data_IF_372624364131
#
_entry.id   IF_372624364131
#
_cell.length_a   1.000
_cell.length_b   1.000
_cell.length_c   1.000
_cell.angle_alpha   90.00
_cell.angle_beta   90.00
_cell.angle_gamma   90.00
#
_symmetry.space_group_name_H-M   'P 1'
#
loop_
_entity.id
_entity.type
_entity.pdbx_description
1 polymer ?
#
# COMPACT_ATOMS: atom_id res chain seq x y z
N UNK A 1 -17.33 -28.06 -39.93
CA UNK A 1 -17.24 -27.23 -38.62
C UNK A 1 -16.04 -28.23 -37.65
N UNK A 2 -15.10 -27.75 -37.32
CA UNK A 2 -14.42 -28.86 -36.20
C UNK A 2 -15.49 -27.85 -35.00
N UNK A 3 -15.33 -28.62 -33.68
CA UNK A 3 -16.36 -28.23 -32.92
C UNK A 3 -15.39 -27.00 -32.38
N UNK A 4 -15.81 -25.74 -31.97
CA UNK A 4 -15.23 -24.73 -30.88
C UNK A 4 -14.68 -25.46 -29.56
N UNK A 5 -13.60 -24.66 -29.66
CA UNK A 5 -12.67 -25.20 -28.34
C UNK A 5 -13.58 -24.77 -27.27
N UNK A 6 -14.07 -25.73 -26.42
CA UNK A 6 -14.30 -25.76 -24.88
C UNK A 6 -13.37 -24.56 -23.86
N UNK A 7 -13.93 -23.66 -23.49
CA UNK A 7 -13.07 -22.67 -22.74
C UNK A 7 -12.33 -23.10 -21.96
N UNK A 8 -11.11 -23.25 -22.04
CA UNK A 8 -10.45 -24.06 -20.81
C UNK A 8 -10.52 -23.31 -19.34
N UNK A 9 -11.38 -24.28 -18.62
CA UNK A 9 -11.44 -23.54 -17.56
C UNK A 9 -10.02 -23.09 -16.59
N UNK A 10 -9.46 -22.34 -16.45
CA UNK A 10 -9.01 -22.13 -16.13
C UNK A 10 -8.67 -22.37 -14.58
N UNK A 11 -7.41 -23.47 -14.16
CA UNK A 11 -7.71 -23.91 -12.59
C UNK A 11 -7.38 -22.88 -11.38
N UNK A 12 -8.11 -22.79 -10.65
CA UNK A 12 -8.48 -21.11 -9.85
C UNK A 12 -7.30 -21.76 -9.29
N UNK A 13 -6.58 -20.36 -9.09
CA UNK A 13 -4.60 -20.42 -8.51
C UNK A 13 -5.08 -18.44 -7.19
N UNK A 14 -4.10 -19.13 -6.43
CA UNK A 14 -4.62 -18.18 -5.30
C UNK A 14 -3.18 -18.19 -4.30
N UNK A 15 -2.55 -17.07 -4.35
CA UNK A 15 -1.09 -17.10 -3.68
C UNK A 15 -1.31 -16.31 -2.00
N UNK A 16 -0.77 -17.04 -1.31
CA UNK A 16 -1.02 -16.33 0.35
C UNK A 16 0.01 -16.41 0.73
N UNK A 17 1.10 -14.55 0.97
CA UNK A 17 2.23 -14.82 1.18
C UNK A 17 2.42 -13.79 2.58
N UNK A 18 2.94 -14.06 4.08
CA UNK A 18 2.75 -12.88 4.93
C UNK A 18 4.35 -12.97 5.46
N UNK A 19 4.28 -11.71 6.49
CA UNK A 19 5.99 -10.77 6.81
C UNK A 19 5.13 -10.59 7.87
N UNK A 20 6.36 -10.90 8.90
CA UNK A 20 6.84 -10.16 10.44
C UNK A 20 7.88 -9.39 9.92
N UNK A 21 7.99 -8.35 10.11
CA UNK A 21 9.26 -7.10 10.39
C UNK A 21 9.50 -6.88 12.06
N UNK A 22 8.49 -6.36 12.50
CA UNK A 22 8.83 -6.00 14.00
C UNK A 22 9.47 -7.03 14.95
N UNK A 23 8.66 -8.00 14.77
CA UNK A 23 9.03 -9.13 15.46
C UNK A 23 8.93 -10.50 14.97
N UNK A 24 9.88 -11.86 15.22
CA UNK A 24 9.39 -12.95 14.69
C UNK A 24 8.66 -13.72 15.69
N UNK A 25 7.82 -14.49 14.86
CA UNK A 25 7.05 -15.43 16.02
C UNK A 25 7.70 -16.19 16.71
N UNK A 26 6.92 -16.88 17.98
CA UNK A 26 7.37 -17.54 19.15
C UNK A 26 6.96 -18.75 18.45
N UNK A 27 7.96 -20.00 19.10
CA UNK A 27 7.22 -21.06 18.75
C UNK A 27 5.88 -21.17 18.93
N UNK A 28 5.02 -20.90 19.63
CA UNK A 28 4.03 -21.17 19.93
C UNK A 28 3.13 -20.65 18.85
N UNK A 29 3.12 -19.55 18.78
CA UNK A 29 2.60 -18.92 17.45
C UNK A 29 2.80 -19.38 16.14
N UNK A 30 4.09 -19.60 15.92
CA UNK A 30 4.16 -20.98 14.56
C UNK A 30 3.34 -22.35 14.19
N UNK A 31 3.76 -22.91 15.65
CA UNK A 31 2.62 -23.85 15.96
C UNK A 31 1.08 -23.78 15.27
N UNK A 32 0.44 -22.69 15.99
CA UNK A 32 -0.77 -21.99 15.95
C UNK A 32 -1.11 -21.78 14.76
N UNK A 33 -0.43 -20.98 13.41
CA UNK A 33 -0.58 -20.73 12.20
C UNK A 33 -0.52 -22.20 11.71
N UNK A 34 0.78 -23.18 12.07
CA UNK A 34 0.91 -24.56 11.24
C UNK A 34 -0.42 -25.30 11.29
N UNK A 35 -1.28 -24.88 12.02
CA UNK A 35 -2.81 -25.61 12.15
C UNK A 35 -3.21 -25.22 11.09
N UNK A 36 -3.40 -24.21 10.87
CA UNK A 36 -4.20 -23.20 9.68
C UNK A 36 -3.77 -24.34 8.13
N UNK A 37 -2.86 -24.88 7.61
CA UNK A 37 -2.11 -24.98 6.88
C UNK A 37 -1.15 -26.19 6.67
N UNK A 38 -1.24 -27.12 6.36
CA UNK A 38 -0.17 -28.32 6.07
C UNK A 38 0.55 -28.18 5.20
N UNK A 39 0.30 -27.29 3.84
CA UNK A 39 1.36 -27.33 2.64
C UNK A 39 2.15 -25.73 2.75
N UNK A 40 1.67 -24.97 3.43
CA UNK A 40 2.30 -23.20 3.59
C UNK A 40 3.40 -23.60 3.90
N UNK A 41 4.67 -23.02 2.98
CA UNK A 41 6.08 -23.23 4.05
C UNK A 41 6.27 -21.52 5.41
N UNK A 42 6.11 -22.35 6.26
CA UNK A 42 6.57 -21.06 7.16
C UNK A 42 7.54 -21.24 7.91
N UNK A 43 8.01 -19.95 8.49
CA UNK A 43 9.29 -19.73 9.28
C UNK A 43 8.83 -18.71 10.51
N UNK A 44 9.82 -18.18 11.59
CA UNK A 44 9.29 -17.27 12.11
C UNK A 44 9.25 -15.73 11.54
N UNK A 45 9.25 -15.50 10.62
CA UNK A 45 8.82 -14.34 10.22
C UNK A 45 8.06 -14.52 8.82
N UNK A 46 7.96 -15.75 8.12
CA UNK A 46 6.89 -15.83 6.57
C UNK A 46 6.26 -16.80 6.95
N UNK A 47 4.91 -16.77 6.25
CA UNK A 47 4.09 -17.92 5.77
C UNK A 47 3.97 -17.58 4.43
N UNK A 48 4.35 -18.96 3.27
CA UNK A 48 3.72 -18.55 2.09
C UNK A 48 3.10 -19.73 1.46
N UNK A 49 1.45 -19.67 1.51
CA UNK A 49 0.81 -20.93 0.95
C UNK A 49 0.29 -20.30 -0.63
N UNK A 50 0.39 -21.94 -1.72
CA UNK A 50 -0.25 -21.52 -2.45
C UNK A 50 -1.53 -22.13 -2.36
N UNK A 51 -2.62 -22.03 -3.59
CA UNK A 51 -3.77 -23.06 -3.48
C UNK A 51 -3.98 -23.61 -4.85
N UNK A 52 -4.47 -24.40 -5.46
CA UNK A 52 -5.06 -24.48 -6.78
C UNK A 52 -6.42 -25.28 -6.87
N UNK A 53 -7.02 -25.18 -5.72
CA UNK A 53 -8.39 -26.07 -5.77
C UNK A 53 -8.77 -25.70 -3.93
N UNK A 54 -9.83 -24.54 -3.77
CA UNK A 54 -10.27 -24.24 -2.46
C UNK A 54 -9.65 -23.18 -2.16
N UNK A 55 -10.22 -22.94 -0.56
CA UNK A 55 -9.70 -21.71 0.15
C UNK A 55 -8.87 -21.75 1.20
N UNK A 56 -8.10 -21.06 1.76
CA UNK A 56 -6.84 -20.84 3.13
C UNK A 56 -8.20 -20.95 3.93
N UNK A 57 -8.05 -21.79 5.18
CA UNK A 57 -8.97 -22.09 5.94
C UNK A 57 -8.72 -20.68 7.57
N UNK A 58 -7.40 -20.34 7.10
CA UNK A 58 -7.56 -19.20 8.31
C UNK A 58 -8.33 -17.72 7.62
N UNK A 59 -8.36 -16.42 8.49
CA UNK A 59 -8.73 -15.18 7.98
C UNK A 59 -7.80 -14.73 7.96
N UNK A 60 -7.02 -14.35 6.72
CA UNK A 60 -5.61 -12.95 7.02
C UNK A 60 -6.00 -12.05 7.50
N UNK A 61 -6.88 -11.28 7.48
CA UNK A 61 -7.71 -10.30 8.59
C UNK A 61 -6.53 -10.33 10.15
N UNK A 62 -7.35 -11.60 10.24
CA UNK A 62 -6.57 -12.01 11.98
C UNK A 62 -5.29 -12.47 11.96
N UNK A 63 -4.88 -13.02 10.66
CA UNK A 63 -3.17 -13.20 11.18
C UNK A 63 -2.17 -12.04 11.09
N UNK A 64 -2.72 -11.09 10.34
CA UNK A 64 -2.33 -9.61 10.63
C UNK A 64 -2.50 -9.15 11.83
N UNK A 65 -3.40 -9.16 12.21
CA UNK A 65 -3.36 -8.52 13.59
C UNK A 65 -2.90 -9.04 14.48
N UNK A 66 -3.03 -10.43 14.56
CA UNK A 66 -2.04 -11.28 15.55
C UNK A 66 -0.80 -11.41 15.78
N UNK A 67 -0.13 -11.69 14.37
CA UNK A 67 0.91 -12.20 14.23
C UNK A 67 1.73 -11.37 13.05
N UNK A 68 1.61 -11.49 11.89
CA UNK A 68 2.22 -10.07 11.28
C UNK A 68 2.17 -8.67 10.44
N UNK A 69 3.37 -8.76 10.21
CA UNK A 69 2.64 -6.78 9.62
C UNK A 69 2.85 -6.39 8.24
N UNK A 70 3.10 -7.47 7.17
CA UNK A 70 2.42 -7.10 5.88
C UNK A 70 1.81 -9.02 5.50
N UNK A 71 0.51 -8.66 4.44
CA UNK A 71 0.25 -9.79 3.73
C UNK A 71 0.08 -9.12 2.18
N UNK A 72 0.44 -10.48 1.74
CA UNK A 72 -0.06 -10.54 0.07
C UNK A 72 -1.09 -11.44 -0.53
N UNK A 73 -1.82 -10.92 -0.75
CA UNK A 73 -2.70 -11.85 -1.50
C UNK A 73 -3.24 -11.44 -3.32
N UNK A 74 -2.94 -12.73 -4.18
CA UNK A 74 -3.47 -12.25 -5.29
C UNK A 74 -3.97 -13.39 -6.22
N UNK A 75 -4.94 -13.43 -6.98
CA UNK A 75 -5.81 -14.75 -7.36
C UNK A 75 -6.31 -14.61 -9.02
N UNK A 76 -6.13 -15.84 -9.41
CA UNK A 76 -5.89 -15.99 -11.22
C UNK A 76 -7.34 -15.48 -11.90
N UNK A 77 -8.41 -14.88 -10.92
CA UNK A 77 -9.56 -14.55 -11.51
C UNK A 77 -9.14 -12.73 -11.47
N UNK A 78 -8.06 -12.01 -11.09
CA UNK A 78 -7.91 -10.70 -10.60
C UNK A 78 -7.90 -10.10 -9.60
N UNK A 79 -8.26 -10.74 -8.17
CA UNK A 79 -8.00 -9.82 -7.07
C UNK A 79 -6.64 -9.62 -6.65
N UNK A 80 -6.30 -8.99 -6.34
CA UNK A 80 -4.52 -8.64 -5.81
C UNK A 80 -5.14 -7.43 -4.57
N UNK A 81 -4.66 -8.06 -3.30
CA UNK A 81 -4.27 -7.59 -2.14
C UNK A 81 -3.08 -7.29 -1.56
N UNK A 82 -2.41 -5.92 -0.87
CA UNK A 82 -1.34 -5.87 0.03
C UNK A 82 -1.91 -5.49 1.40
N UNK A 83 -1.98 -5.86 2.13
CA UNK A 83 -2.43 -5.18 3.74
C UNK A 83 -1.34 -5.02 4.50
N UNK A 84 -1.09 -3.86 5.24
CA UNK A 84 0.18 -3.08 6.16
C UNK A 84 -0.32 -3.17 7.02
N UNK A 85 0.18 -3.49 8.45
CA UNK A 85 0.12 -3.22 9.46
C UNK A 85 1.16 -2.11 10.32
N UNK A 86 0.37 -1.07 10.78
CA UNK A 86 1.68 0.44 10.93
C UNK A 86 1.24 0.89 12.04
N UNK A 87 1.95 1.29 12.86
CA UNK A 87 2.15 1.91 14.54
C UNK A 87 0.78 3.23 13.96
N UNK A 88 -0.41 3.06 14.18
CA UNK A 88 -1.46 4.38 14.14
C UNK A 88 -0.55 5.47 14.36
N UNK A 89 0.31 5.82 15.01
CA UNK A 89 0.94 7.24 15.31
C UNK A 89 1.51 7.64 14.28
N UNK A 90 2.01 6.91 13.51
CA UNK A 90 2.78 7.03 12.11
C UNK A 90 1.87 8.23 11.23
N UNK A 91 0.47 7.53 11.39
CA UNK A 91 -0.39 8.27 9.94
C UNK A 91 -1.35 9.56 11.25
N UNK A 92 -0.94 9.78 12.24
CA UNK A 92 -1.87 10.47 12.92
C UNK A 92 -1.97 11.83 12.66
N UNK A 93 -2.79 12.23 11.95
CA UNK A 93 -3.14 14.27 11.36
C UNK A 93 -2.95 14.28 10.15
N UNK A 94 -2.79 12.84 9.31
CA UNK A 94 -3.15 12.59 8.18
C UNK A 94 -5.22 12.37 8.18
N UNK A 95 -5.43 12.77 7.15
CA UNK A 95 -6.82 12.35 6.71
C UNK A 95 -6.65 11.38 5.75
N UNK A 96 -6.75 10.30 6.06
CA UNK A 96 -7.27 9.06 5.67
C UNK A 96 -8.05 8.91 4.30
N UNK A 97 -9.24 9.99 4.55
CA UNK A 97 -10.34 9.35 3.84
C UNK A 97 -10.25 10.76 2.25
N UNK A 98 -9.59 11.20 1.83
CA UNK A 98 -9.31 11.88 1.38
C UNK A 98 -8.27 10.78 0.03
N UNK A 99 -7.73 9.62 0.12
CA UNK A 99 -7.53 8.58 -0.33
C UNK A 99 -8.22 6.90 -0.47
N UNK A 100 -9.17 7.37 0.30
CA UNK A 100 -10.44 6.32 0.41
C UNK A 100 -11.22 6.35 -1.34
N UNK A 101 -11.06 5.80 -2.37
CA UNK A 101 -11.53 5.80 -3.43
C UNK A 101 -12.08 4.13 -3.93
N UNK A 102 -13.41 4.10 -3.69
CA UNK A 102 -14.34 3.02 -3.91
C UNK A 102 -13.67 1.36 -2.84
N UNK A 103 -13.19 0.07 -3.67
CA UNK A 103 -12.27 -0.94 -3.04
C UNK A 103 -11.12 -0.57 -2.80
N UNK A 104 -10.37 0.03 -3.42
CA UNK A 104 -9.21 0.48 -3.52
C UNK A 104 -8.01 0.26 -2.28
N UNK A 105 -8.80 1.08 -1.30
CA UNK A 105 -8.29 0.94 0.36
C UNK A 105 -9.09 0.73 1.32
N UNK A 106 -8.97 0.06 1.93
CA UNK A 106 -9.50 0.49 3.29
C UNK A 106 -8.73 0.48 4.56
N UNK A 107 -9.04 1.72 5.82
CA UNK A 107 -8.29 2.05 6.73
C UNK A 107 -8.77 1.29 7.87
N UNK A 108 -8.44 0.13 8.65
CA UNK A 108 -9.14 -0.09 10.19
C UNK A 108 -8.09 -0.10 11.15
N UNK A 109 -8.76 0.26 12.25
CA UNK A 109 -7.93 0.74 13.29
C UNK A 109 -8.02 -0.44 14.19
N UNK A 110 -6.75 -0.85 14.28
CA UNK A 110 -6.63 -2.34 15.36
C UNK A 110 -5.37 -2.41 16.72
N UNK A 111 -6.65 -1.59 17.69
CA UNK A 111 -5.54 -0.71 18.78
C UNK A 111 -4.57 0.03 18.26
N UNK A 112 -3.38 -0.44 19.25
CA UNK A 112 -2.73 0.93 18.57
C UNK A 112 -1.82 1.14 17.21
N UNK A 113 -2.19 -0.09 16.41
CA UNK A 113 -1.92 -0.19 14.97
C UNK A 113 -3.09 0.34 14.09
N UNK A 114 -2.93 0.41 12.87
CA UNK A 114 -4.12 0.89 11.91
C UNK A 114 -3.59 -0.52 10.97
N UNK A 115 -4.04 -1.08 10.29
CA UNK A 115 -4.21 -1.76 9.04
C UNK A 115 -4.64 -1.18 7.68
N UNK A 116 -3.91 -1.13 6.92
CA UNK A 116 -4.51 -0.55 5.37
C UNK A 116 -4.28 -1.49 4.40
N UNK A 117 -5.19 -2.22 4.10
CA UNK A 117 -5.65 -2.79 2.68
C UNK A 117 -5.94 -2.37 1.54
N UNK A 118 -4.87 -2.77 0.56
CA UNK A 118 -4.91 -1.77 -0.50
C UNK A 118 -5.00 -3.37 -1.51
N UNK A 119 -6.47 -2.52 -2.35
CA UNK A 119 -6.90 -3.67 -3.43
C UNK A 119 -6.79 -3.18 -4.66
N UNK A 120 -6.56 -4.07 -5.84
CA UNK A 120 -6.78 -3.78 -6.86
C UNK A 120 -7.74 -5.07 -7.81
N UNK A 121 -8.80 -4.62 -7.98
CA UNK A 121 -9.84 -6.24 -8.89
C UNK A 121 -9.70 -5.82 -9.99
N UNK A 122 -9.72 -7.21 -11.19
CA UNK A 122 -9.43 -6.73 -12.46
C UNK A 122 -10.06 -8.17 -13.20
N UNK A 123 -10.58 -8.26 -14.47
CA UNK A 123 -11.27 -9.08 -15.09
C UNK A 123 -10.37 -10.19 -15.16
N UNK A 124 -11.22 -11.48 -15.63
CA UNK A 124 -10.55 -12.63 -15.66
C UNK A 124 -9.96 -12.57 -17.11
N UNK A 125 -10.32 -12.20 -17.76
CA UNK A 125 -10.04 -12.51 -19.68
C UNK A 125 -8.81 -11.22 -19.99
N UNK A 126 -8.39 -10.65 -19.23
CA UNK A 126 -7.14 -9.45 -19.86
C UNK A 126 -6.08 -9.35 -18.68
N UNK A 127 -5.90 -10.14 -17.28
CA UNK A 127 -4.78 -9.47 -16.72
C UNK A 127 -3.86 -10.44 -16.15
N UNK A 128 -4.14 -11.78 -16.75
CA UNK A 128 -3.39 -12.89 -16.15
C UNK A 128 -1.93 -13.14 -17.14
N UNK A 129 -1.12 -13.23 -16.61
CA UNK A 129 0.65 -13.26 -17.41
C UNK A 129 1.02 -14.35 -16.12
N UNK A 130 0.93 -15.74 -16.60
CA UNK A 130 1.23 -16.72 -16.11
C UNK A 130 2.78 -16.48 -15.39
N UNK A 131 3.87 -15.27 -16.15
CA UNK A 131 5.10 -15.10 -15.43
C UNK A 131 4.91 -14.46 -14.35
N UNK A 132 3.71 -13.03 -14.09
CA UNK A 132 3.63 -12.65 -13.82
C UNK A 132 3.81 -12.76 -12.02
N UNK A 133 4.54 -13.63 -11.39
CA UNK A 133 4.95 -13.48 -10.09
C UNK A 133 5.30 -12.49 -8.87
N UNK A 134 4.16 -11.95 -7.95
CA UNK A 134 4.80 -11.21 -7.15
C UNK A 134 5.18 -11.53 -5.54
N UNK A 135 6.07 -11.21 -5.03
CA UNK A 135 6.45 -11.61 -3.91
C UNK A 135 6.39 -10.28 -2.70
N UNK A 136 5.97 -10.63 -1.45
CA UNK A 136 6.00 -9.67 -0.37
C UNK A 136 7.64 -8.80 -0.50
N UNK A 137 8.45 -9.47 -0.69
CA UNK A 137 9.60 -8.75 -0.65
C UNK A 137 9.91 -7.23 -1.44
N UNK A 138 9.31 -7.53 -2.81
CA UNK A 138 8.57 -6.54 -3.24
C UNK A 138 8.07 -4.89 -2.53
N UNK A 139 7.29 -5.27 -1.72
CA UNK A 139 6.55 -4.72 -0.92
C UNK A 139 7.32 -3.62 0.39
N UNK A 140 8.03 -4.89 0.96
CA UNK A 140 8.52 -4.85 2.42
C UNK A 140 8.79 -3.07 2.94
N UNK A 141 9.42 -2.00 1.78
CA UNK A 141 9.62 -0.95 2.14
C UNK A 141 8.51 -0.34 2.37
N UNK A 142 7.92 -0.48 1.77
CA UNK A 142 6.14 0.94 1.96
C UNK A 142 6.08 0.62 3.15
N UNK A 143 6.23 -0.11 4.14
CA UNK A 143 5.91 0.08 5.63
C UNK A 143 7.19 0.95 6.07
N UNK A 144 7.83 0.95 5.90
CA UNK A 144 9.24 1.88 6.66
C UNK A 144 8.95 2.99 5.68
N UNK A 145 8.56 3.54 4.03
CA UNK A 145 8.12 4.46 3.88
C UNK A 145 7.20 5.62 4.07
N UNK A 146 5.95 4.86 5.08
CA UNK A 146 4.95 5.20 5.50
C UNK A 146 5.33 5.84 6.96
N UNK A 147 6.12 4.93 7.90
CA UNK A 147 6.37 5.35 9.45
C UNK A 147 7.63 6.43 9.30
N UNK A 148 8.47 6.72 8.25
CA UNK A 148 9.12 8.24 7.59
C UNK A 148 8.35 9.28 7.08
N UNK A 149 6.69 8.81 6.76
CA UNK A 149 5.37 10.04 6.81
C UNK A 149 5.79 10.28 4.97
N UNK A 150 6.19 9.47 4.18
CA UNK A 150 6.15 9.45 2.86
C UNK A 150 4.24 8.66 2.45
N UNK A 151 3.75 10.00 2.39
CA UNK A 151 2.55 9.62 1.26
C UNK A 151 2.84 9.14 0.19
N UNK A 152 3.38 8.99 -0.52
CA UNK A 152 3.36 8.62 -1.93
C UNK A 152 2.77 6.93 -2.15
N UNK A 153 2.58 6.00 -1.38
CA UNK A 153 2.21 4.82 -1.10
C UNK A 153 0.63 4.87 -1.52
N UNK A 154 -0.09 5.85 -0.18
CA UNK A 154 -1.30 5.83 -0.23
C UNK A 154 -1.67 7.01 -1.30
N UNK A 155 -1.33 7.92 -1.95
CA UNK A 155 -1.47 8.49 -2.91
C UNK A 155 -1.38 7.79 -4.11
N UNK A 156 -0.65 6.66 -4.47
CA UNK A 156 -0.57 5.61 -5.96
C UNK A 156 -1.78 4.79 -5.39
N UNK A 157 -2.33 4.36 -4.53
CA UNK A 157 -3.54 3.18 -4.45
C UNK A 157 -4.94 4.88 -4.92
N UNK A 158 -4.58 5.96 -4.62
CA UNK A 158 -5.51 6.59 -4.68
C UNK A 158 -5.84 6.87 -6.25
N UNK A 159 -4.59 7.29 -7.00
CA UNK A 159 -4.25 7.24 -8.33
C UNK A 159 -4.71 5.95 -8.92
N UNK A 160 -4.53 4.85 -8.68
CA UNK A 160 -5.16 3.25 -9.39
C UNK A 160 -6.65 3.16 -9.25
N UNK A 161 -7.47 3.83 -7.90
CA UNK A 161 -8.55 3.64 -7.79
C UNK A 161 -9.73 4.34 -8.48
N UNK A 162 -9.08 5.88 -8.67
CA UNK A 162 -9.69 6.73 -9.78
C UNK A 162 -9.15 6.55 -11.59
N UNK A 163 -8.09 5.71 -11.63
CA UNK A 163 -8.22 5.13 -13.02
C UNK A 163 -9.06 4.17 -13.46
N UNK A 164 -9.83 3.41 -12.51
CA UNK A 164 -10.61 2.62 -12.87
C UNK A 164 -11.95 3.14 -13.52
N UNK A 165 -12.34 4.73 -13.01
CA UNK A 165 -13.25 5.47 -13.82
C UNK A 165 -12.80 6.22 -14.98
N UNK A 166 -11.82 6.18 -15.68
CA UNK A 166 -11.76 6.49 -16.74
C UNK A 166 -11.65 5.46 -17.58
N UNK A 167 -12.34 4.09 -17.38
CA UNK A 167 -12.76 2.84 -18.04
C UNK A 167 -14.13 2.80 -18.09
N UNK A 168 -14.57 2.44 -17.06
CA UNK A 168 -15.78 2.35 -16.87
C UNK A 168 -16.67 3.26 -16.58
N UNK A 169 -17.73 3.68 -17.18
CA UNK A 169 -18.34 5.09 -17.11
C UNK A 169 -19.62 4.91 -16.46
N UNK A 170 -20.12 3.84 -15.57
CA UNK A 170 -20.83 3.16 -14.61
C UNK A 170 -20.23 3.00 -13.05
N UNK A 171 -19.00 3.09 -13.16
CA UNK A 171 -18.16 3.12 -11.87
C UNK A 171 -18.13 4.31 -11.03
N UNK A 172 -18.40 5.42 -11.62
CA UNK A 172 -18.70 6.74 -11.57
C UNK A 172 -20.34 7.44 -10.88
N UNK A 173 -20.59 8.04 -10.00
CA UNK A 173 -21.49 8.95 -9.95
C UNK A 173 -21.10 10.62 -10.26
N UNK A 174 -21.72 10.99 -11.18
CA UNK A 174 -21.46 12.13 -11.81
C UNK A 174 -20.77 13.56 -10.69
N UNK A 175 -21.03 13.48 -9.25
CA UNK A 175 -20.80 13.92 -8.21
C UNK A 175 -19.53 13.72 -7.80
N UNK A 176 -18.74 12.49 -8.19
CA UNK A 176 -17.17 12.51 -7.77
C UNK A 176 -16.14 12.84 -8.89
N UNK A 177 -16.72 13.57 -9.44
CA UNK A 177 -15.44 14.24 -10.44
C UNK A 177 -14.83 15.81 -10.36
N UNK A 178 -16.05 16.42 -9.86
CA UNK A 178 -15.77 18.01 -8.99
C UNK A 178 -15.33 17.46 -7.57
N UNK A 179 -14.96 16.62 -6.82
CA UNK A 179 -14.28 16.56 -5.89
C UNK A 179 -12.96 16.62 -6.22
N UNK A 180 -12.14 17.51 -4.90
CA UNK A 180 -10.86 17.63 -5.36
C UNK A 180 -9.38 16.79 -5.19
N UNK A 181 -8.97 16.81 -5.88
CA UNK A 181 -7.49 15.93 -6.17
C UNK A 181 -7.04 16.32 -4.26
N UNK A 182 -6.76 14.59 -3.72
CA UNK A 182 -5.62 15.25 -2.49
C UNK A 182 -4.68 15.65 -2.69
N UNK A 183 -3.68 15.98 -1.78
CA UNK A 183 -2.47 17.13 -2.13
C UNK A 183 -1.84 15.76 -2.61
N UNK A 184 -0.90 16.26 -3.96
CA UNK A 184 0.15 15.68 -4.54
C UNK A 184 1.19 15.70 -3.96
N UNK A 185 1.94 14.52 -3.36
CA UNK A 185 3.01 14.50 -2.50
C UNK A 185 4.16 14.59 -3.38
N UNK A 186 5.30 15.03 -2.11
CA UNK A 186 6.55 15.55 -3.16
C UNK A 186 7.41 14.11 -3.87
N UNK A 187 8.02 14.41 -4.67
CA UNK A 187 8.86 13.32 -5.48
C UNK A 187 8.21 11.94 -6.09
N UNK A 188 7.06 12.38 -6.58
CA UNK A 188 5.67 11.36 -7.00
C UNK A 188 6.96 10.92 -8.64
N UNK A 189 7.42 12.29 -9.35
CA UNK A 189 8.63 11.47 -10.07
C UNK A 189 9.46 10.73 -10.15
N UNK A 190 9.85 10.21 -9.12
CA UNK A 190 11.02 9.60 -8.60
C UNK A 190 10.54 8.41 -7.68
N UNK A 191 9.80 7.58 -8.11
CA UNK A 191 9.41 6.52 -7.49
C UNK A 191 10.36 5.38 -6.69
N UNK A 192 10.44 5.04 -5.47
CA UNK A 192 10.98 3.81 -4.90
C UNK A 192 10.82 2.64 -5.59
N UNK A 193 11.54 1.72 -5.68
CA UNK A 193 11.39 0.30 -6.43
C UNK A 193 10.68 -0.60 -5.46
N UNK A 194 9.83 -0.18 -4.12
CA UNK A 194 8.69 -0.39 -3.61
C UNK A 194 7.54 0.04 -3.90
N UNK A 195 7.83 1.27 -4.34
CA UNK A 195 6.80 2.00 -5.07
C UNK A 195 6.31 1.55 -6.30
N UNK A 196 7.11 1.68 -7.12
CA UNK A 196 7.15 0.91 -8.49
C UNK A 196 6.28 -0.34 -8.66
N UNK A 197 6.87 -1.30 -7.61
CA UNK A 197 6.04 -2.58 -7.47
C UNK A 197 4.91 -2.57 -7.38
N UNK A 198 4.44 -1.30 -6.33
CA UNK A 198 2.99 -0.75 -5.85
C UNK A 198 2.29 -0.42 -7.20
N UNK A 199 3.04 0.44 -7.80
CA UNK A 199 1.69 0.84 -8.74
C UNK A 199 1.60 -0.23 -9.82
N UNK A 200 2.83 -0.92 -10.20
CA UNK A 200 2.36 -2.13 -11.25
C UNK A 200 1.24 -3.16 -11.03
N UNK A 201 1.11 -3.45 -9.34
CA UNK A 201 0.58 -4.11 -8.72
C UNK A 201 -0.62 -4.03 -8.55
N UNK A 202 -0.99 -2.76 -8.89
CA UNK A 202 -2.32 -2.28 -8.89
C UNK A 202 -2.74 -1.74 -9.72
N UNK A 203 -2.00 -2.30 -11.00
CA UNK A 203 -2.62 -1.87 -12.50
C UNK A 203 -2.77 -0.29 -13.00
N UNK A 204 -1.81 0.76 -11.99
CA UNK A 204 -1.97 1.73 -12.48
C UNK A 204 -1.53 2.42 -13.68
N UNK A 205 -2.28 3.41 -14.37
CA UNK A 205 -2.23 3.98 -15.75
C UNK A 205 -0.96 4.54 -15.39
N UNK A 206 -0.78 4.28 -16.52
CA UNK A 206 1.26 5.04 -16.51
C UNK A 206 1.44 5.95 -16.82
N UNK A 207 0.14 6.71 -17.63
CA UNK A 207 -0.04 8.07 -18.39
C UNK A 207 -0.96 9.25 -16.98
N UNK A 208 -1.89 8.20 -16.61
CA UNK A 208 -2.05 9.17 -15.27
C UNK A 208 -1.41 9.04 -14.05
N UNK A 209 -0.19 8.53 -13.85
CA UNK A 209 0.81 8.48 -12.94
C UNK A 209 1.78 10.06 -13.91
N UNK A 210 2.24 9.76 -14.45
CA UNK A 210 2.89 10.80 -15.48
C UNK A 210 2.27 11.86 -15.16
N UNK A 211 0.89 12.23 -15.40
CA UNK A 211 -0.34 13.52 -15.44
C UNK A 211 -0.05 13.72 -13.75
N UNK A 212 -0.22 13.18 -12.53
CA UNK A 212 -0.03 13.26 -11.54
C UNK A 212 1.54 14.02 -10.73
N UNK A 213 2.46 13.16 -11.61
CA UNK A 213 3.83 13.23 -11.56
C UNK A 213 4.19 14.77 -11.91
N UNK A 214 3.37 15.57 -12.68
CA UNK A 214 4.16 16.94 -13.39
C UNK A 214 3.87 17.75 -12.30
N UNK A 215 2.96 17.43 -11.32
CA UNK A 215 2.21 18.89 -10.52
C UNK A 215 3.54 18.86 -9.72
N UNK A 216 4.25 17.49 -9.06
CA UNK A 216 4.62 17.15 -7.79
C UNK A 216 5.85 17.89 -7.88
N UNK A 217 6.61 18.53 -6.67
CA UNK A 217 7.81 18.95 -6.50
C UNK A 217 8.41 17.83 -6.45
N UNK A 218 10.26 18.20 -6.66
CA UNK A 218 10.88 17.38 -6.67
C UNK A 218 11.19 16.97 -5.01
N UNK A 219 11.60 15.55 -4.13
CA UNK A 219 11.95 15.62 -2.83
C UNK A 219 13.10 16.21 -3.24
N UNK A 220 12.87 17.14 -2.04
CA UNK A 220 14.42 17.93 -1.60
C UNK A 220 14.65 16.58 -0.51
N UNK A 221 16.12 16.55 -0.52
CA UNK A 221 17.07 15.84 0.43
C UNK A 221 16.81 16.90 1.62
N UNK A 222 15.61 16.83 2.08
CA UNK A 222 15.77 17.55 3.20
C UNK A 222 16.84 17.14 4.31
N UNK A 223 18.18 17.98 4.45
CA UNK A 223 19.37 17.80 5.10
C UNK A 223 18.29 17.67 6.74
N UNK A 224 18.52 16.18 6.77
CA UNK A 224 17.94 15.93 8.12
C UNK A 224 18.79 16.35 9.03
N UNK A 225 18.46 17.34 10.00
CA UNK A 225 19.21 18.26 11.13
C UNK A 225 20.36 17.07 11.73
N UNK A 226 21.66 17.32 11.53
CA UNK A 226 22.41 16.00 12.56
C UNK A 226 21.76 15.20 13.39
N UNK A 227 21.71 14.20 13.67
CA UNK A 227 20.42 13.37 14.34
C UNK A 227 20.67 13.53 15.80
N UNK A 228 22.11 14.07 16.34
CA UNK A 228 22.52 14.10 17.79
C UNK A 228 22.12 15.60 17.88
N UNK A 229 22.55 17.02 17.15
CA UNK A 229 21.33 17.88 17.33
C UNK A 229 20.23 17.78 17.89
N UNK A 230 19.43 17.18 17.19
CA UNK A 230 18.28 17.27 17.18
C UNK A 230 17.73 16.40 18.49
N UNK A 231 18.46 15.26 18.60
CA UNK A 231 18.24 14.36 19.95
C UNK A 231 18.60 15.21 21.27
N UNK A 232 19.39 15.69 21.14
CA UNK A 232 19.66 16.63 21.89
C UNK A 232 18.89 17.72 22.68
N UNK A 233 18.05 18.56 21.42
CA UNK A 233 17.44 19.17 21.50
C UNK A 233 15.86 19.25 22.41
N UNK A 234 15.40 17.38 22.10
CA UNK A 234 14.64 16.93 22.59
C UNK A 234 14.26 16.74 24.57
N UNK A 235 13.10 17.18 24.48
CA UNK A 235 12.88 17.18 26.10
C UNK A 235 12.93 15.77 26.50
N UNK A 236 14.05 16.02 28.01
CA UNK A 236 13.81 14.29 28.37
C UNK A 236 12.96 13.04 28.63
N UNK A 237 11.75 13.75 29.35
CA UNK A 237 10.64 12.75 28.95
C UNK A 237 10.19 12.35 27.58
N UNK A 238 10.71 12.48 26.75
CA UNK A 238 10.72 12.13 24.86
C UNK A 238 11.25 11.20 25.19
N UNK A 239 12.76 11.24 25.85
CA UNK A 239 13.61 10.64 25.23
C UNK A 239 13.39 9.72 26.34
N UNK A 240 13.19 9.28 27.47
CA UNK A 240 12.47 8.52 28.54
C UNK A 240 11.68 8.00 27.99
N UNK A 241 10.59 8.07 27.18
CA UNK A 241 9.30 7.31 26.57
C UNK A 241 10.05 6.60 25.53
N UNK A 242 10.67 7.19 24.95
CA UNK A 242 10.72 6.35 23.71
C UNK A 242 11.79 4.95 23.77
N UNK A 243 12.78 5.40 24.79
CA UNK A 243 13.53 4.20 25.22
C UNK A 243 13.14 3.02 26.26
N UNK A 244 12.16 3.76 26.87
CA UNK A 244 10.63 2.38 27.31
C UNK A 244 9.86 1.81 26.53
N UNK A 245 9.42 2.65 25.59
CA UNK A 245 9.32 2.13 24.36
C UNK A 245 9.97 0.65 23.77
N UNK A 246 11.23 0.72 23.24
CA UNK A 246 12.35 0.42 22.83
C UNK A 246 12.40 -0.81 23.57
N UNK A 247 12.44 -0.37 24.92
CA UNK A 247 12.67 -1.51 25.90
C UNK A 247 11.37 -2.63 25.78
N UNK A 248 10.78 -2.35 25.98
CA UNK A 248 9.15 -2.99 25.62
C UNK A 248 9.09 -3.61 24.25
N UNK A 249 10.17 -3.14 23.31
CA UNK A 249 9.38 -4.15 22.45
C UNK A 249 8.67 -3.27 20.84
N UNK A 250 8.50 -2.05 21.21
CA UNK A 250 7.65 -0.82 20.30
C UNK A 250 8.10 -0.31 19.68
N UNK A 251 8.89 -0.74 18.79
CA UNK A 251 10.45 -0.42 18.34
C UNK A 251 9.75 0.50 16.92
N UNK A 252 8.87 0.19 16.06
CA UNK A 252 8.42 0.73 15.25
C UNK A 252 7.57 2.30 15.86
N UNK A 253 6.31 2.31 16.93
CA UNK A 253 5.86 3.19 17.52
C UNK A 253 6.74 4.17 18.05
N UNK A 254 8.05 3.69 18.84
CA UNK A 254 9.01 4.68 19.04
C UNK A 254 9.46 5.45 17.73
N UNK A 255 10.08 4.84 16.80
CA UNK A 255 10.57 5.62 15.71
C UNK A 255 9.76 6.38 14.69
N UNK A 256 8.36 5.90 14.70
CA UNK A 256 7.59 6.76 14.22
C UNK A 256 7.46 8.35 14.74
N UNK A 257 6.88 8.24 16.61
CA UNK A 257 6.29 9.06 16.89
C UNK A 257 7.83 9.82 17.16
N UNK A 258 9.18 9.50 17.19
CA UNK A 258 10.57 10.34 17.04
C UNK A 258 10.55 11.19 15.66
N UNK A 259 10.55 10.70 14.45
CA UNK A 259 10.28 10.87 12.94
C UNK A 259 9.19 12.44 12.61
N UNK A 260 7.89 12.19 13.50
CA UNK A 260 7.20 12.63 13.76
C UNK A 260 7.30 14.29 14.23
N UNK A 261 8.02 13.84 15.12
CA UNK A 261 8.81 15.22 16.16
C UNK A 261 9.70 15.31 15.30
N UNK A 262 10.46 14.83 14.22
CA UNK A 262 11.96 15.48 13.51
C UNK A 262 11.35 16.44 12.65
N UNK A 263 10.40 15.92 11.84
CA UNK A 263 9.31 16.72 10.90
C UNK A 263 8.53 17.93 11.76
N UNK A 264 8.61 18.08 12.73
CA UNK A 264 7.79 18.64 13.48
C UNK A 264 7.14 20.16 12.12
N UNK A 265 6.06 20.34 12.05
CA UNK A 265 6.10 20.86 10.71
C UNK A 265 6.34 20.98 9.91
N UNK A 266 6.83 19.89 9.00
CA UNK A 266 6.71 19.51 8.05
C UNK A 266 4.92 19.36 7.54
N UNK A 267 4.51 20.51 7.47
CA UNK A 267 3.46 20.86 7.03
C UNK A 267 3.41 20.24 5.56
N UNK A 268 2.94 18.79 5.68
CA UNK A 268 2.66 18.40 4.06
C UNK A 268 1.26 19.80 3.54
N UNK A 269 1.56 20.58 3.95
CA UNK A 269 1.26 21.71 2.92
C UNK A 269 1.71 21.40 1.72
N UNK A 270 1.38 19.64 1.22
CA UNK A 270 1.28 20.20 -0.01
C UNK A 270 0.17 20.81 -0.29
N UNK A 271 0.00 21.94 -1.16
CA UNK A 271 -0.76 23.33 -1.78
C UNK A 271 -2.30 22.14 -1.37
N UNK A 272 -3.47 22.56 -1.49
CA UNK A 272 -4.72 22.09 -1.51
C UNK A 272 -4.78 22.36 -2.80
N UNK A 273 -5.33 20.32 -3.17
CA UNK A 273 -5.61 20.12 -4.46
C UNK A 273 -6.22 21.13 -5.47
N UNK A 274 -5.59 21.99 -6.74
CA UNK A 274 -6.36 23.45 -7.34
C UNK A 274 -6.95 22.63 -8.21
N UNK A 275 -7.04 21.32 -9.03
CA UNK A 275 -7.74 20.54 -9.57
C UNK A 275 -8.84 19.50 -9.28
N UNK A 276 -9.63 19.11 -10.20
CA UNK A 276 -10.79 18.37 -9.40
C UNK A 276 -10.20 16.94 -9.85
N UNK A 277 -10.62 15.85 -9.85
CA UNK A 277 -10.25 14.57 -9.90
C UNK A 277 -10.59 14.22 -11.30
N UNK A 278 -11.83 14.77 -12.03
CA UNK A 278 -12.41 15.03 -13.51
C UNK A 278 -10.99 15.77 -14.87
N UNK A 279 -10.60 16.78 -13.53
CA UNK A 279 -9.36 17.10 -14.49
C UNK A 279 -8.54 16.66 -14.79
N UNK A 280 -8.41 15.95 -13.92
CA UNK A 280 -6.53 15.20 -13.52
C UNK A 280 -6.94 13.93 -14.75
N UNK A 281 -7.97 13.25 -14.68
CA UNK A 281 -8.49 12.39 -15.76
C UNK A 281 -8.38 12.57 -16.85
N UNK A 282 -9.35 13.55 -17.24
CA UNK A 282 -9.28 14.53 -18.36
C UNK A 282 -7.73 14.64 -19.31
N UNK A 283 -6.98 15.22 -18.15
CA UNK A 283 -5.41 15.59 -18.53
C UNK A 283 -4.42 14.44 -19.02
N UNK A 284 -5.42 13.12 -17.87
CA UNK A 284 -4.71 11.91 -18.48
C UNK A 284 -4.90 10.93 -19.29
N UNK A 285 -5.96 11.52 -20.20
CA UNK A 285 -6.55 11.04 -21.04
C UNK A 285 -5.88 11.39 -22.34
N UNK A 286 -5.75 12.48 -22.31
CA UNK A 286 -5.36 13.98 -23.47
C UNK A 286 -3.76 13.13 -23.44
N UNK A 287 -2.96 13.27 -22.66
CA UNK A 287 -1.47 12.70 -22.59
C UNK A 287 -1.60 11.29 -23.00
N UNK A 288 -2.35 10.43 -23.26
CA UNK A 288 -2.48 9.02 -23.99
C UNK A 288 -2.95 8.93 -25.18
N UNK A 289 -4.03 10.19 -25.59
CA UNK A 289 -4.34 9.94 -26.88
C UNK A 289 -2.65 10.98 -27.57
N UNK A 290 -2.56 11.67 -27.09
CA UNK A 290 -1.35 12.50 -27.81
C UNK A 290 0.38 11.42 -27.70
N UNK A 291 0.48 10.82 -26.54
CA UNK A 291 1.62 9.58 -26.85
C UNK A 291 0.79 8.54 -28.03
N UNK A 292 -0.58 7.75 -28.22
CA UNK A 292 -0.55 6.54 -29.33
C UNK A 292 -1.00 7.41 -30.63
N UNK A 293 -0.93 8.69 -30.59
CA UNK A 293 -0.30 9.75 -32.36
C UNK A 293 1.22 10.11 -32.28
N UNK A 294 2.00 9.86 -32.00
CA UNK A 294 3.26 9.35 -31.90
C UNK A 294 4.03 8.07 -32.43
#
# INVERSE_FOLDING_TARGET
MPPEPEPSTVSEYQFYEFLAVDRPLTADQQASVRALSTRARITSTSFVNEYEWGDFKGSPDELVRKYYDLHLYYANWGTRRLVLKIPAVALSGVDLDQYVVGEHMDARRSGKNLILDLGSEGDTEDYWDEDEEWTIGGFAALRAELLDGDLRPLYLVFLAAIGVWAIDEDAFDYADGDVLEPPVPDGLGELTGAQQALAAFLRLDTDLLAEAASTSRPRDAVGQPAPREWVTALPTKVKDDALVALLAGDHAAARARLLRRLGGTASNTAAEGTRTIGELLDAAAKRKQERDEL
#
